data_IF_910195503033
#
_entry.id   IF_910195503033
#
_cell.length_a   1.000
_cell.length_b   1.000
_cell.length_c   1.000
_cell.angle_alpha   90.00
_cell.angle_beta   90.00
_cell.angle_gamma   90.00
#
_symmetry.space_group_name_H-M   'P 1'
#
loop_
_entity.id
_entity.type
_entity.pdbx_description
1 polymer ?
#
# COMPACT_ATOMS: atom_id res chain seq x y z
N UNK A 1 -14.29 16.10 -10.49
CA UNK A 1 -13.04 14.64 -9.74
C UNK A 1 -13.93 14.73 -8.31
N UNK A 2 -14.15 13.24 -7.70
CA UNK A 2 -14.24 13.70 -6.66
C UNK A 2 -13.01 12.59 -6.02
N UNK A 3 -12.54 12.82 -4.60
CA UNK A 3 -11.50 12.64 -4.24
C UNK A 3 -11.44 12.03 -2.97
N UNK A 4 -11.44 11.43 -2.22
CA UNK A 4 -11.03 10.42 -1.01
C UNK A 4 -9.60 11.05 -0.41
N UNK A 5 -9.41 11.74 0.67
CA UNK A 5 -7.91 12.13 1.19
C UNK A 5 -7.89 11.47 2.59
N UNK A 6 -6.86 10.39 2.60
CA UNK A 6 -6.56 9.67 4.37
C UNK A 6 -5.27 10.19 4.65
N UNK A 7 -5.54 10.67 6.02
CA UNK A 7 -3.97 10.88 6.69
C UNK A 7 -3.28 9.84 7.23
N UNK A 8 -2.67 9.34 7.47
CA UNK A 8 -1.40 8.31 7.96
C UNK A 8 -0.87 9.18 9.13
N UNK A 9 -1.21 9.04 10.61
CA UNK A 9 0.05 9.17 11.58
C UNK A 9 0.24 8.07 12.43
N UNK A 10 1.84 8.29 12.61
CA UNK A 10 2.11 7.20 13.61
C UNK A 10 3.65 7.71 14.14
N UNK A 11 3.91 6.83 15.11
CA UNK A 11 5.54 7.41 15.69
C UNK A 11 6.41 7.02 14.76
N UNK A 12 6.14 5.88 13.72
CA UNK A 12 7.34 4.98 13.32
C UNK A 12 5.87 4.53 12.36
N UNK A 13 6.85 4.27 10.52
CA UNK A 13 6.47 4.27 9.23
C UNK A 13 7.78 2.76 8.50
N UNK A 14 7.12 1.72 7.94
CA UNK A 14 8.16 1.40 7.43
C UNK A 14 7.44 0.91 6.22
N UNK A 15 8.07 1.21 4.93
CA UNK A 15 7.95 0.70 3.87
C UNK A 15 8.95 -0.42 3.30
N UNK A 16 8.54 -1.26 3.29
CA UNK A 16 9.87 -2.29 2.62
C UNK A 16 10.36 -2.01 1.38
N UNK A 17 11.18 -1.82 0.94
CA UNK A 17 12.03 -2.16 -0.78
C UNK A 17 12.02 -3.57 -0.87
N UNK A 18 11.61 -3.58 -2.00
CA UNK A 18 11.19 -5.02 -2.32
C UNK A 18 12.62 -5.68 -3.28
N UNK A 19 13.34 -5.22 -3.33
CA UNK A 19 14.70 -5.96 -3.65
C UNK A 19 15.76 -6.46 -2.41
N UNK A 20 15.37 -5.86 -1.00
CA UNK A 20 15.89 -5.82 0.17
C UNK A 20 15.47 -6.58 0.88
N UNK A 21 15.88 -7.88 1.39
CA UNK A 21 15.96 -8.65 2.17
C UNK A 21 16.26 -8.86 3.74
N UNK A 22 17.45 -8.26 3.73
CA UNK A 22 18.23 -8.25 4.89
C UNK A 22 18.70 -7.03 5.76
N UNK A 23 18.25 -6.50 4.93
CA UNK A 23 18.40 -4.43 5.49
C UNK A 23 17.23 -4.03 5.28
N UNK A 24 16.50 -3.79 6.71
CA UNK A 24 15.46 -2.65 6.80
C UNK A 24 15.22 -1.53 6.27
N UNK A 25 15.48 -1.41 4.81
CA UNK A 25 15.36 -0.53 3.95
C UNK A 25 14.08 0.19 3.87
N UNK A 26 13.84 1.40 4.35
CA UNK A 26 12.38 1.43 3.89
C UNK A 26 12.40 3.03 2.44
N UNK A 27 11.28 2.82 2.09
CA UNK A 27 11.11 3.93 0.92
C UNK A 27 10.45 5.02 1.72
N UNK A 28 10.54 6.35 0.92
CA UNK A 28 10.38 7.67 1.90
C UNK A 28 8.85 7.90 1.66
N UNK A 29 8.50 7.31 0.85
CA UNK A 29 6.51 7.74 0.75
C UNK A 29 6.46 6.18 0.32
N UNK A 30 5.03 5.74 0.71
CA UNK A 30 4.54 4.22 0.53
C UNK A 30 4.39 4.25 -1.10
N UNK A 31 4.86 2.88 -1.11
CA UNK A 31 4.58 2.68 -2.72
C UNK A 31 3.00 2.38 -2.98
N UNK A 32 3.04 2.13 -4.14
CA UNK A 32 1.45 1.94 -4.89
C UNK A 32 0.83 0.67 -3.95
N UNK A 33 1.81 -0.33 -4.18
CA UNK A 33 1.11 -1.55 -3.66
C UNK A 33 1.12 -1.55 -2.14
N UNK A 34 2.15 -0.76 -1.35
CA UNK A 34 1.64 -0.42 -0.30
C UNK A 34 -0.29 -0.13 0.24
N UNK A 35 -0.55 1.58 -0.83
CA UNK A 35 -1.37 1.91 -0.92
C UNK A 35 -2.63 1.05 -1.00
N UNK A 36 -2.38 0.49 -1.96
CA UNK A 36 -3.72 -0.79 -2.02
C UNK A 36 -3.70 -1.45 -0.83
N UNK A 37 -2.69 -2.32 -0.48
CA UNK A 37 -3.16 -3.58 0.32
C UNK A 37 -3.48 -2.75 1.91
N UNK A 38 -3.35 -1.28 2.15
CA UNK A 38 -3.81 -0.60 3.42
C UNK A 38 -5.59 -0.37 3.03
N UNK A 39 -5.58 -0.16 1.63
CA UNK A 39 -6.95 0.33 1.11
C UNK A 39 -7.63 -1.18 1.28
N UNK A 40 -7.00 -2.04 1.17
CA UNK A 40 -7.84 -3.51 0.43
C UNK A 40 -7.78 -3.94 2.23
N UNK A 41 -7.25 -3.54 2.75
CA UNK A 41 -7.53 -3.97 4.65
C UNK A 41 -8.39 -3.43 4.87
N UNK A 42 -8.53 -2.18 4.38
CA UNK A 42 -9.72 -0.88 5.21
C UNK A 42 -11.21 -1.76 4.56
N UNK A 43 -10.95 -2.48 3.19
CA UNK A 43 -12.20 -3.22 2.68
C UNK A 43 -12.39 -4.41 3.20
N UNK A 44 -11.89 -5.31 3.87
CA UNK A 44 -11.60 -6.79 4.64
C UNK A 44 -11.35 -7.46 3.58
N UNK A 45 -10.46 -7.19 2.62
CA UNK A 45 -10.65 -7.93 1.39
C UNK A 45 -8.94 -9.00 1.99
N UNK A 46 -9.36 -10.15 1.49
CA UNK A 46 -8.54 -11.07 2.11
C UNK A 46 -6.76 -11.06 1.40
N UNK A 47 -5.70 -11.62 1.57
CA UNK A 47 -4.12 -11.65 0.94
C UNK A 47 -4.66 -12.35 -0.37
N UNK A 48 -3.77 -11.57 -1.28
CA UNK A 48 -4.03 -12.09 -2.78
C UNK A 48 -5.00 -12.26 -3.13
N UNK A 49 -6.40 -11.76 -2.94
CA UNK A 49 -7.29 -11.67 -3.71
C UNK A 49 -7.87 -10.76 -4.55
N UNK A 50 -7.25 -9.23 -4.20
CA UNK A 50 -7.40 -7.49 -4.53
C UNK A 50 -6.41 -6.65 -5.64
N UNK A 51 -5.19 -7.77 -6.00
CA UNK A 51 -4.58 -7.63 -7.38
C UNK A 51 -4.98 -6.69 -8.31
N UNK A 52 -6.43 -7.81 -8.91
CA UNK A 52 -6.64 -7.43 -10.15
C UNK A 52 -7.67 -6.32 -10.07
N UNK A 53 -8.44 -5.93 -8.81
CA UNK A 53 -9.58 -4.81 -9.03
C UNK A 53 -8.91 -3.68 -8.96
N UNK A 54 -7.06 -3.98 -8.36
CA UNK A 54 -6.24 -2.29 -8.36
C UNK A 54 -5.32 -2.61 -9.33
N UNK A 55 -5.28 -2.90 -10.57
CA UNK A 55 -4.34 -3.30 -11.40
C UNK A 55 -4.67 -2.07 -12.72
N UNK A 56 -3.54 -1.38 -13.25
CA UNK A 56 -3.55 -0.36 -14.17
C UNK A 56 -4.96 -0.22 -15.16
N UNK A 57 -5.22 -1.71 -15.50
CA UNK A 57 -6.57 -1.98 -16.31
C UNK A 57 -8.07 -1.23 -15.88
N UNK A 58 -7.73 -1.46 -14.92
CA UNK A 58 -9.21 -1.41 -13.89
C UNK A 58 -8.88 -0.36 -13.13
N UNK A 59 -7.99 0.47 -12.80
CA UNK A 59 -7.46 2.05 -12.25
C UNK A 59 -6.94 2.86 -12.79
#
# INVERSE_FOLDING_TARGET
MQVISLHFKGKMAHFRKYYSNSSALSYFIPPRTTIIGIVAGFLGYERDTYYEDFSLENC
#
